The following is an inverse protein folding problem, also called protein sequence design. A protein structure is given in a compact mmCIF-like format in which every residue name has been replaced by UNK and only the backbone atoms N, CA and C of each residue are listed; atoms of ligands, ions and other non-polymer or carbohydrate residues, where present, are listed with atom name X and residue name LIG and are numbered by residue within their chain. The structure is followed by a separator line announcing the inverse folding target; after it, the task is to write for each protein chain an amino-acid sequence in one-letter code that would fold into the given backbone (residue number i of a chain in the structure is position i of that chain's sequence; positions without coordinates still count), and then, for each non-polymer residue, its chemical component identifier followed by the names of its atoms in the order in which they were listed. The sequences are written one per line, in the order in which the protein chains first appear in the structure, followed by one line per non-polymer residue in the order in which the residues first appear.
data_IF_899853939178
#
_entry.id   IF_899853939178
#
_cell.length_a   1.000
_cell.length_b   1.000
_cell.length_c   1.000
_cell.angle_alpha   90.00
_cell.angle_beta   90.00
_cell.angle_gamma   90.00
#
_symmetry.space_group_name_H-M   'P 1'
#
loop_
_entity.id
_entity.type
_entity.pdbx_description
1 polymer ?
#
# COMPACT_ATOMS: atom_id res chain seq x y z
N UNK A 1 -6.37 -13.29 -0.10
CA UNK A 1 -5.74 -12.19 0.66
C UNK A 1 -5.59 -10.65 -0.17
N UNK A 2 -5.82 -9.98 0.56
CA UNK A 2 -4.85 -8.54 -0.33
C UNK A 2 -4.44 -7.62 0.33
N UNK A 3 -3.80 -8.06 1.61
CA UNK A 3 -3.04 -7.40 2.18
C UNK A 3 -1.73 -8.50 2.90
N UNK A 4 -0.65 -7.80 3.72
CA UNK A 4 0.60 -9.18 3.48
C UNK A 4 -0.02 -9.10 5.39
N UNK A 5 0.21 -8.35 6.41
CA UNK A 5 0.10 -8.03 7.43
C UNK A 5 -1.18 -7.36 8.29
N UNK A 6 -1.63 -8.08 9.52
CA UNK A 6 -2.58 -7.53 10.00
C UNK A 6 -1.62 -7.10 11.46
N UNK A 7 -2.54 -6.64 12.25
CA UNK A 7 -1.58 -5.59 13.52
C UNK A 7 -3.16 -4.84 14.09
N UNK A 8 -2.43 -4.03 15.40
CA UNK A 8 -3.43 -3.23 15.85
C UNK A 8 -2.69 -1.93 15.16
N UNK A 9 -3.64 -0.35 15.46
CA UNK A 9 -3.45 0.54 15.43
C UNK A 9 -2.15 0.96 16.11
N UNK A 10 -1.76 2.38 15.89
CA UNK A 10 -0.79 2.88 17.97
C UNK A 10 -1.98 3.21 19.34
N UNK A 11 -2.92 3.23 19.02
CA UNK A 11 -3.97 3.18 20.20
C UNK A 11 -3.80 1.24 20.52
N UNK A 12 -3.74 0.47 19.97
CA UNK A 12 -4.12 -0.75 20.67
C UNK A 12 -5.65 -1.28 20.40
N UNK A 13 -6.50 -0.29 19.96
CA UNK A 13 -7.80 -0.36 20.07
C UNK A 13 -8.92 -0.75 18.83
N UNK A 14 -7.86 0.00 17.73
CA UNK A 14 -8.63 -1.05 16.27
C UNK A 14 -7.65 -1.55 15.38
N UNK A 15 -8.06 -1.93 14.56
CA UNK A 15 -6.98 -2.94 13.00
C UNK A 15 -6.37 -2.36 12.31
N UNK A 16 -5.27 -2.86 11.31
CA UNK A 16 -4.88 -2.53 10.77
C UNK A 16 -4.71 -3.89 9.79
N UNK A 17 -5.07 -3.10 8.07
CA UNK A 17 -4.73 -3.84 6.93
C UNK A 17 -3.25 -3.51 6.12
N UNK A 18 -1.80 -4.51 6.57
CA UNK A 18 -0.88 -3.97 6.30
C UNK A 18 -0.34 -4.41 4.61
N UNK A 19 -0.18 -3.46 3.83
CA UNK A 19 0.23 -4.13 2.47
C UNK A 19 1.86 -3.39 2.13
N UNK A 20 2.87 -4.07 2.26
CA UNK A 20 4.04 -3.81 2.45
C UNK A 20 4.64 -4.09 1.00
N UNK A 21 5.25 -2.61 0.20
CA UNK A 21 5.91 -2.52 -0.86
C UNK A 21 6.99 -1.80 -0.56
N UNK A 22 8.12 -2.74 -1.93
CA UNK A 22 9.82 -2.49 -1.25
C UNK A 22 9.98 -1.77 -2.51
N UNK A 23 11.27 -0.86 -2.29
CA UNK A 23 12.22 -0.91 -3.80
C UNK A 23 13.47 -0.63 -3.28
N UNK A 24 14.36 -0.49 -4.06
CA UNK A 24 16.09 -0.25 -4.00
C UNK A 24 16.12 1.42 -4.02
N UNK A 25 15.23 2.08 -4.88
CA UNK A 25 15.16 3.72 -5.22
C UNK A 25 14.65 4.19 -3.89
N UNK A 26 14.11 5.44 -4.40
CA UNK A 26 13.36 6.58 -3.18
C UNK A 26 11.96 6.35 -3.48
N UNK A 27 11.11 6.25 -2.16
CA UNK A 27 10.28 5.73 -1.72
C UNK A 27 8.88 6.59 -3.29
N UNK A 28 9.18 7.56 -3.63
CA UNK A 28 8.50 7.89 -4.84
C UNK A 28 8.64 6.97 -6.34
N UNK A 29 9.41 6.09 -6.16
CA UNK A 29 9.54 4.67 -7.62
C UNK A 29 8.08 4.36 -7.51
N UNK A 30 7.89 3.89 -8.87
CA UNK A 30 6.24 3.04 -8.56
C UNK A 30 6.44 1.60 -7.79
N UNK A 31 5.11 1.30 -7.89
CA UNK A 31 5.02 -0.17 -7.14
C UNK A 31 3.74 -0.38 -8.08
N UNK A 32 3.16 -1.85 -7.60
CA UNK A 32 2.25 -2.29 -7.96
C UNK A 32 1.28 -2.82 -6.93
N UNK A 33 -0.26 -2.29 -7.70
CA UNK A 33 -1.12 -2.59 -6.67
C UNK A 33 -2.04 -3.18 -7.66
N UNK A 34 -2.43 -4.70 -6.45
CA UNK A 34 -3.10 -5.32 -7.49
C UNK A 34 -4.87 -4.95 -7.38
N UNK A 35 -5.47 -5.73 -8.41
CA UNK A 35 -6.99 -5.29 -8.10
C UNK A 35 -7.45 -5.96 -6.53
N UNK A 36 -7.10 -6.69 -6.21
CA UNK A 36 -7.28 -7.23 -5.09
C UNK A 36 -6.92 -6.43 -3.70
N UNK A 37 -5.61 -6.27 -3.77
CA UNK A 37 -5.29 -5.18 -2.96
C UNK A 37 -6.09 -3.36 -3.02
N UNK A 38 -6.53 -2.88 -4.27
CA UNK A 38 -7.35 -1.84 -4.26
C UNK A 38 -8.72 -1.99 -3.97
N UNK A 39 -8.83 -2.86 -4.18
CA UNK A 39 -10.51 -3.26 -3.71
C UNK A 39 -10.66 -3.48 -2.09
N UNK A 40 -9.23 -3.74 -1.63
CA UNK A 40 -9.64 -3.86 0.19
C UNK A 40 -8.85 -2.79 0.63
N UNK A 41 -8.50 -1.46 -0.27
CA UNK A 41 -7.83 -0.71 0.01
C UNK A 41 -9.47 0.46 0.48
N UNK A 42 -10.11 0.40 -0.64
CA UNK A 42 -11.68 0.17 -0.74
C UNK A 42 -12.17 0.69 0.29
N UNK A 43 -12.49 -0.85 0.49
CA UNK A 43 -13.14 -1.12 1.57
C UNK A 43 -12.81 -0.87 3.01
N UNK A 44 -11.66 -1.03 3.43
CA UNK A 44 -11.00 -1.04 4.76
C UNK A 44 -11.38 1.07 5.15
N UNK A 45 -11.02 1.19 4.06
CA UNK A 45 -10.22 2.90 4.26
C UNK A 45 -9.34 3.26 4.97
N UNK A 46 -9.26 4.03 6.05
CA UNK A 46 -8.23 4.55 7.17
C UNK A 46 -8.02 3.29 7.73
N UNK A 47 -8.12 2.38 8.05
CA UNK A 47 -7.14 1.16 8.52
C UNK A 47 -6.66 0.20 7.59
N UNK A 48 -6.39 0.86 5.84
CA UNK A 48 -5.53 -0.07 5.13
C UNK A 48 -4.87 1.12 4.99
N UNK A 49 -3.41 0.25 4.89
CA UNK A 49 -2.19 0.89 5.43
C UNK A 49 -1.26 0.12 4.08
N UNK A 50 -0.77 1.46 2.81
CA UNK A 50 0.47 0.95 2.49
C UNK A 50 1.42 1.15 3.34
N UNK A 51 2.92 -0.08 3.66
CA UNK A 51 4.22 0.66 4.03
C UNK A 51 5.06 0.58 3.34
N UNK A 52 5.54 1.24 2.56
CA UNK A 52 6.38 2.12 1.73
C UNK A 52 7.88 1.62 2.12
N UNK A 53 8.61 0.65 2.08
CA UNK A 53 10.63 0.25 2.19
C UNK A 53 11.00 0.43 1.59
N UNK A 54 11.71 1.84 1.46
CA UNK A 54 12.68 2.39 0.67
C UNK A 54 14.02 2.67 0.73
N UNK A 55 14.98 2.56 -0.77
CA UNK A 55 16.42 2.43 -0.37
C UNK A 55 16.83 1.11 0.28
N UNK A 56 16.17 0.06 0.14
CA UNK A 56 16.61 -1.68 0.30
C UNK A 56 17.75 -2.30 1.12
N UNK A 57 18.74 -1.16 0.33
CA UNK A 57 20.30 -1.96 0.24
C UNK A 57 21.22 -0.92 1.08
N UNK A 58 20.39 0.37 1.89
CA UNK A 58 21.17 0.66 2.18
C UNK A 58 21.27 0.59 4.08
N UNK A 59 21.99 0.85 4.28
CA UNK A 59 22.22 0.44 6.05
C UNK A 59 21.25 0.96 6.74
N UNK A 60 20.29 1.81 6.52
CA UNK A 60 19.29 2.02 7.22
C UNK A 60 18.24 2.75 6.27
N UNK A 61 17.19 1.53 5.97
CA UNK A 61 15.97 1.57 5.01
C UNK A 61 15.37 2.77 5.74
N UNK A 62 14.42 3.33 4.97
CA UNK A 62 12.89 4.34 5.03
C UNK A 62 11.97 3.65 4.68
N UNK A 63 11.22 3.36 6.24
CA UNK A 63 9.75 3.71 5.78
C UNK A 63 8.80 4.54 5.95
N UNK A 64 8.12 4.44 5.04
CA UNK A 64 6.73 5.40 4.64
C UNK A 64 5.64 4.72 5.13
N UNK A 65 4.24 5.15 5.82
CA UNK A 65 3.17 4.91 5.52
C UNK A 65 2.62 5.42 5.21
N UNK A 66 1.45 5.11 4.22
CA UNK A 66 0.26 5.86 3.37
C UNK A 66 -0.90 4.61 3.52
N UNK A 67 -2.09 5.41 5.04
CA UNK A 67 -2.93 5.63 5.70
C UNK A 67 -4.38 5.59 4.29
N UNK A 68 -5.22 4.76 3.86
CA UNK A 68 -6.13 5.42 3.32
C UNK A 68 -5.58 5.47 1.65
N UNK A 69 -5.13 4.59 1.03
CA UNK A 69 -4.43 4.60 -0.44
C UNK A 69 -5.71 5.03 -1.14
N UNK A 70 -6.77 4.39 -0.78
CA UNK A 70 -7.85 5.07 -1.62
C UNK A 70 -8.55 6.35 -1.93
N UNK A 71 -8.38 6.74 -1.00
CA UNK A 71 -9.11 8.28 -0.58
C UNK A 71 -7.67 9.00 -1.13
N UNK A 72 -6.63 8.77 -1.16
CA UNK A 72 -5.21 9.02 -1.80
C UNK A 72 -5.63 9.42 -3.37
N UNK A 73 -5.49 8.28 -3.91
CA UNK A 73 -5.86 8.28 -5.00
C UNK A 73 -7.16 9.06 -5.65
N UNK A 74 -8.33 8.98 -5.22
CA UNK A 74 -9.13 9.95 -5.33
C UNK A 74 -9.14 11.10 -5.28
N UNK A 75 -7.86 11.87 -4.34
CA UNK A 75 -7.53 13.65 -4.10
C UNK A 75 -6.93 13.47 -5.13
N UNK A 76 -6.00 12.39 -5.89
CA UNK A 76 -4.98 12.83 -7.15
C UNK A 76 -3.32 12.91 -6.03
N UNK A 77 -3.81 12.44 -4.85
CA UNK A 77 -2.33 12.61 -4.27
C UNK A 77 -1.24 11.51 -4.20
N UNK A 78 -2.10 10.00 -4.73
CA UNK A 78 -1.29 8.94 -5.38
C UNK A 78 -1.98 8.69 -6.83
N UNK A 79 -1.22 8.44 -7.74
CA UNK A 79 -1.61 8.68 -8.86
C UNK A 79 -1.78 6.53 -9.84
N UNK A 80 -3.04 6.60 -9.82
CA UNK A 80 -3.25 4.67 -10.38
C UNK A 80 -2.87 4.89 -11.74
N UNK A 81 -2.19 4.14 -12.57
CA UNK A 81 -2.22 3.67 -14.00
C UNK A 81 -2.11 2.24 -14.51
N UNK A 82 -2.91 2.13 -15.10
CA UNK A 82 -3.33 0.55 -15.22
C UNK A 82 -1.94 -0.19 -15.50
N UNK A 83 -1.31 -1.51 -15.27
CA UNK A 83 -0.14 -2.04 -15.35
C UNK A 83 -0.03 -3.07 -16.46
N UNK A 84 -1.01 -3.80 -15.91
CA UNK A 84 -1.50 -6.03 -16.45
C UNK A 84 -2.86 -5.71 -17.02
N UNK A 85 -3.26 -6.83 -17.79
CA UNK A 85 -4.81 -7.00 -18.43
C UNK A 85 -4.33 -8.75 -17.94
N UNK A 86 -5.51 -8.96 -17.61
CA UNK A 86 -5.87 -10.86 -17.44
C UNK A 86 -7.53 -11.42 -18.38
N UNK A 87 -7.59 -12.26 -19.37
CA UNK A 87 -8.28 -12.40 -20.12
C UNK A 87 -8.46 -14.33 -19.31
N UNK A 88 -9.48 -14.46 -19.39
CA UNK A 88 -10.13 -15.77 -19.32
C UNK A 88 -11.49 -16.33 -20.37
N UNK A 89 -11.50 -17.57 -20.46
CA UNK A 89 -12.94 -17.99 -21.10
C UNK A 89 -14.06 -18.16 -20.13
#
# INVERSE_FOLDING_TARGET
MGFDLFGLDESGEDWLCVEVKTTQGAASTRFELTANELDRARREGGRYVIARVANLTEPQPAVYFWRDPAALIEQGTLRLTPSAYSVSL
#
